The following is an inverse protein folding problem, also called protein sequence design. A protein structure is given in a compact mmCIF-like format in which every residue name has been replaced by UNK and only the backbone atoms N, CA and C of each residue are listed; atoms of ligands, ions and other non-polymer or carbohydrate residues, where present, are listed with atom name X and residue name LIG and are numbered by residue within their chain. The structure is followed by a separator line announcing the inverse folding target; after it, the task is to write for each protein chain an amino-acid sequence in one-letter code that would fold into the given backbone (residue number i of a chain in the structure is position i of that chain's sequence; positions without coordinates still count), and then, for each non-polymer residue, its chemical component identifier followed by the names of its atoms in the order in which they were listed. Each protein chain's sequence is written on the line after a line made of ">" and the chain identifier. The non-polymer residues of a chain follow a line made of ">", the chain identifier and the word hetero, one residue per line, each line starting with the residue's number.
data_IF_170667864443
#
_entry.id   IF_170667864443
#
_cell.length_a   1.000
_cell.length_b   1.000
_cell.length_c   1.000
_cell.angle_alpha   90.00
_cell.angle_beta   90.00
_cell.angle_gamma   90.00
#
_symmetry.space_group_name_H-M   'P 1'
#
loop_
_entity.id
_entity.type
_entity.pdbx_description
1 polymer ?
#
# COMPACT_ATOMS: atom_id res chain seq x y z
N UNK A 1 26.19 28.26 22.83
CA UNK A 1 25.71 26.71 22.65
C UNK A 1 25.39 26.45 21.29
N UNK A 2 26.59 25.87 21.13
CA UNK A 2 26.45 24.99 19.79
C UNK A 2 24.90 24.14 20.25
N UNK A 3 23.73 24.35 19.83
CA UNK A 3 22.92 23.08 19.47
C UNK A 3 23.51 22.10 18.68
N UNK A 4 24.00 20.90 19.26
CA UNK A 4 24.67 19.62 18.34
C UNK A 4 22.99 19.20 17.41
N UNK A 5 22.97 19.52 16.03
CA UNK A 5 21.96 18.98 14.77
C UNK A 5 21.49 17.76 15.51
N UNK A 6 20.46 17.28 15.34
CA UNK A 6 19.90 16.16 15.81
C UNK A 6 20.18 15.22 14.48
N UNK A 7 20.81 13.76 15.26
CA UNK A 7 21.21 12.91 14.06
C UNK A 7 20.25 11.86 13.31
N UNK A 8 20.75 12.01 12.56
CA UNK A 8 19.19 11.39 11.69
C UNK A 8 19.54 9.74 11.02
N UNK A 9 18.59 9.12 11.78
CA UNK A 9 18.47 7.88 10.56
C UNK A 9 18.36 7.81 9.52
N UNK A 10 19.13 6.62 8.41
CA UNK A 10 18.64 7.11 7.32
C UNK A 10 18.59 4.94 7.04
N UNK A 11 17.85 4.53 6.20
CA UNK A 11 16.97 3.61 5.53
C UNK A 11 16.53 3.78 4.26
N UNK A 12 16.40 2.76 3.48
CA UNK A 12 15.76 2.41 2.75
C UNK A 12 14.56 1.92 2.56
N UNK A 13 13.68 1.92 1.54
CA UNK A 13 12.37 1.70 1.37
C UNK A 13 12.29 1.50 -0.44
N UNK A 14 10.57 0.68 -0.87
CA UNK A 14 10.64 0.16 -1.85
C UNK A 14 8.92 1.37 -1.74
N UNK A 15 9.03 1.98 -2.33
CA UNK A 15 7.92 3.17 -2.83
C UNK A 15 6.71 2.33 -3.52
N UNK A 16 6.74 2.26 -4.99
CA UNK A 16 6.05 1.19 -6.03
C UNK A 16 6.28 0.81 -6.83
N UNK A 17 5.97 0.29 -7.11
CA UNK A 17 6.51 -0.45 -8.36
C UNK A 17 5.43 -0.84 -9.88
N UNK A 18 5.88 -1.73 -10.53
CA UNK A 18 5.13 -1.70 -12.01
C UNK A 18 4.00 -3.00 -12.03
N UNK A 19 3.79 -3.67 -10.60
CA UNK A 19 3.16 -5.17 -10.55
C UNK A 19 1.27 -4.67 -10.62
N UNK A 20 0.60 -4.95 -11.11
CA UNK A 20 -0.88 -4.67 -10.76
C UNK A 20 -1.30 -5.36 -9.48
N UNK A 21 -1.20 -4.23 -8.94
CA UNK A 21 -1.80 -4.36 -7.46
C UNK A 21 -3.16 -4.75 -7.13
N UNK A 22 -3.77 -4.85 -5.65
CA UNK A 22 -5.40 -5.02 -5.80
C UNK A 22 -6.23 -4.83 -6.15
N UNK A 23 -6.30 -3.06 -6.46
CA UNK A 23 -7.70 -2.34 -7.03
C UNK A 23 -7.80 -2.42 -8.73
N UNK A 24 -6.36 -3.40 -9.24
CA UNK A 24 -6.49 -3.75 -10.22
C UNK A 24 -5.47 -2.81 -11.14
N UNK A 25 -4.62 -1.74 -10.42
CA UNK A 25 -4.13 -0.93 -11.26
C UNK A 25 -2.62 -1.35 -11.29
N UNK A 26 -1.63 -0.33 -12.47
CA UNK A 26 -0.44 -0.79 -12.22
C UNK A 26 0.36 0.49 -12.98
N UNK A 27 1.67 0.97 -12.52
CA UNK A 27 2.24 2.28 -12.74
C UNK A 27 2.81 1.72 -14.60
N UNK A 28 2.79 2.23 -15.43
CA UNK A 28 3.87 2.11 -16.37
C UNK A 28 4.94 2.52 -16.21
N UNK A 29 6.46 1.97 -16.69
CA UNK A 29 7.75 2.24 -16.52
C UNK A 29 8.21 3.80 -16.57
N UNK A 30 7.44 4.47 -17.92
CA UNK A 30 7.67 6.08 -17.70
C UNK A 30 7.04 6.75 -16.80
N UNK A 31 5.65 6.21 -16.21
CA UNK A 31 5.02 7.00 -15.26
C UNK A 31 6.20 6.61 -13.37
N UNK A 32 6.46 5.62 -13.66
CA UNK A 32 7.37 5.12 -12.52
C UNK A 32 8.85 6.29 -12.21
N UNK A 33 9.42 6.14 -13.39
CA UNK A 33 10.14 7.51 -13.85
C UNK A 33 10.13 8.84 -13.40
N UNK A 34 8.80 9.40 -14.08
CA UNK A 34 8.53 10.55 -13.47
C UNK A 34 8.30 10.80 -11.96
N UNK A 35 7.13 9.68 -11.49
CA UNK A 35 7.17 9.57 -9.82
C UNK A 35 8.07 9.75 -8.89
N UNK A 36 9.43 8.63 -9.61
CA UNK A 36 10.73 8.44 -8.93
C UNK A 36 11.07 9.92 -8.43
N UNK A 37 11.45 11.12 -9.13
CA UNK A 37 11.94 12.17 -9.62
C UNK A 37 11.13 12.82 -8.31
N UNK A 38 9.78 13.34 -8.50
CA UNK A 38 8.26 13.96 -7.56
C UNK A 38 8.31 13.43 -5.98
N UNK A 39 9.09 12.27 -6.09
CA UNK A 39 8.94 11.39 -4.83
C UNK A 39 10.16 12.37 -3.37
N UNK A 40 11.34 12.87 -4.37
CA UNK A 40 12.24 13.33 -3.40
C UNK A 40 12.05 14.98 -2.62
N UNK A 41 12.27 14.98 -1.38
CA UNK A 41 11.77 15.99 -0.86
C UNK A 41 10.63 15.58 -0.10
N UNK A 42 9.35 14.52 -0.61
CA UNK A 42 8.41 14.53 0.21
C UNK A 42 7.97 13.82 1.55
N UNK A 43 7.63 14.04 2.39
CA UNK A 43 7.09 13.66 3.59
C UNK A 43 6.52 12.40 3.74
N UNK A 44 7.14 11.56 4.88
CA UNK A 44 6.73 10.46 5.31
C UNK A 44 6.24 10.63 6.18
N UNK A 45 5.04 9.71 6.82
CA UNK A 45 4.13 9.75 7.64
C UNK A 45 3.99 8.04 8.42
N UNK A 46 3.88 8.32 9.96
CA UNK A 46 3.29 7.41 10.99
C UNK A 46 2.32 7.65 11.56
N UNK A 47 1.48 6.96 11.17
CA UNK A 47 -0.12 7.75 11.17
C UNK A 47 -0.41 8.79 10.83
N UNK A 48 -0.83 10.35 11.59
CA UNK A 48 -0.85 11.30 11.38
C UNK A 48 0.69 11.97 11.67
N UNK A 49 1.11 11.80 12.08
CA UNK A 49 2.71 12.45 12.11
C UNK A 49 3.80 12.28 10.83
N UNK A 50 3.88 13.44 10.61
CA UNK A 50 4.90 13.89 9.59
C UNK A 50 6.69 13.87 10.07
N UNK A 51 7.09 11.84 10.25
CA UNK A 51 8.33 12.23 10.52
C UNK A 51 9.43 12.18 9.79
N UNK A 52 9.51 11.45 8.55
CA UNK A 52 10.25 10.79 7.35
C UNK A 52 10.12 11.86 6.18
N UNK A 53 11.55 12.02 5.83
CA UNK A 53 11.71 12.44 4.55
C UNK A 53 12.39 11.87 3.37
N UNK A 54 12.15 11.51 2.02
CA UNK A 54 12.50 11.51 1.27
C UNK A 54 14.19 11.83 0.59
N UNK A 55 15.06 11.59 0.75
CA UNK A 55 16.44 12.57 0.44
C UNK A 55 16.87 11.91 -1.16
N UNK A 56 16.30 10.79 -1.89
CA UNK A 56 17.03 10.62 -2.74
C UNK A 56 16.18 8.80 -3.39
N UNK A 57 15.98 8.91 -5.07
CA UNK A 57 14.93 7.81 -5.68
C UNK A 57 16.30 7.30 -5.89
N UNK A 58 15.86 5.98 -6.89
CA UNK A 58 15.99 5.12 -7.92
C UNK A 58 15.25 4.01 -8.21
N UNK A 59 15.24 3.77 -9.48
CA UNK A 59 14.26 3.33 -10.54
C UNK A 59 14.99 2.04 -10.58
N UNK A 60 15.12 1.03 -10.21
CA UNK A 60 15.58 -0.46 -10.29
C UNK A 60 14.76 -1.64 -10.95
N UNK A 61 15.05 -2.72 -11.33
CA UNK A 61 14.28 -3.61 -11.76
C UNK A 61 14.94 -4.57 -10.82
N UNK A 62 13.72 -5.34 -10.94
CA UNK A 62 13.50 -6.76 -9.65
C UNK A 62 14.07 -8.08 -10.31
N UNK A 63 14.56 -8.94 -9.62
CA UNK A 63 14.48 -10.46 -9.69
C UNK A 63 13.43 -11.10 -10.84
N UNK A 64 11.80 -10.62 -10.81
CA UNK A 64 10.35 -11.09 -11.56
C UNK A 64 10.16 -10.25 -12.66
N UNK A 65 11.16 -9.63 -13.35
CA UNK A 65 11.18 -8.32 -13.91
C UNK A 65 10.74 -6.96 -13.96
N UNK A 66 9.97 -6.86 -12.97
CA UNK A 66 9.25 -5.47 -12.51
C UNK A 66 9.97 -4.54 -12.36
N UNK A 67 9.97 -3.20 -12.64
CA UNK A 67 10.38 -1.85 -11.85
C UNK A 67 9.83 -1.20 -10.84
N UNK A 68 10.56 -0.71 -9.77
CA UNK A 68 10.10 -0.47 -8.69
C UNK A 68 11.21 0.95 -8.31
N UNK A 69 10.96 1.86 -7.33
CA UNK A 69 11.27 2.83 -6.94
C UNK A 69 11.84 2.54 -5.83
N UNK A 70 12.80 2.87 -5.61
CA UNK A 70 13.80 2.64 -4.15
C UNK A 70 14.12 3.91 -4.00
N UNK A 71 13.80 3.98 -2.40
CA UNK A 71 14.03 5.61 -1.79
C UNK A 71 15.14 5.32 -1.08
N UNK A 72 15.72 6.13 -0.57
CA UNK A 72 16.65 6.63 0.84
C UNK A 72 15.79 7.30 1.37
N UNK A 73 15.58 7.30 2.84
CA UNK A 73 14.83 8.32 3.48
C UNK A 73 15.33 8.48 4.74
N UNK A 74 14.85 9.64 5.55
CA UNK A 74 15.68 9.56 6.75
C UNK A 74 14.80 10.22 7.72
N UNK A 75 14.97 10.15 9.18
CA UNK A 75 14.21 10.32 10.13
C UNK A 75 15.00 11.28 11.33
N UNK A 76 14.70 11.87 12.07
CA UNK A 76 14.97 12.79 12.99
C UNK A 76 15.49 10.94 13.95
N UNK A 77 16.98 11.76 14.70
CA UNK A 77 17.07 10.30 16.00
C UNK A 77 17.20 11.27 17.36
N UNK A 78 15.56 11.33 17.53
CA UNK A 78 15.27 11.78 18.68
C UNK A 78 14.52 10.97 19.38
N UNK A 79 14.15 11.34 20.84
CA UNK A 79 13.61 9.99 21.59
C UNK A 79 11.98 9.37 21.05
N UNK A 80 11.28 10.09 20.91
CA UNK A 80 10.03 10.41 19.74
C UNK A 80 9.95 9.49 18.68
N UNK A 81 10.96 9.38 18.05
CA UNK A 81 11.29 8.67 17.24
C UNK A 81 11.39 7.46 17.32
N UNK A 82 12.40 6.54 18.35
CA UNK A 82 12.88 5.77 18.59
C UNK A 82 12.77 4.65 18.08
N UNK A 83 11.12 4.25 19.10
CA UNK A 83 10.29 3.18 18.32
C UNK A 83 10.10 2.87 17.27
N UNK A 84 9.81 3.88 15.99
CA UNK A 84 9.63 4.03 14.57
C UNK A 84 11.07 3.40 14.37
N UNK A 85 11.79 3.87 14.51
CA UNK A 85 13.24 3.91 14.42
C UNK A 85 14.11 1.92 14.84
N UNK A 86 13.55 1.83 15.87
CA UNK A 86 13.69 0.06 16.22
C UNK A 86 12.61 -0.77 15.28
N UNK A 87 11.22 -0.48 15.22
CA UNK A 87 10.25 -1.08 14.35
C UNK A 87 10.72 -1.45 12.80
N UNK A 88 11.43 -0.16 12.25
CA UNK A 88 12.42 -0.05 10.74
C UNK A 88 13.17 -1.13 10.77
N UNK A 89 14.62 -0.69 11.69
CA UNK A 89 15.27 -1.69 11.75
C UNK A 89 14.77 -3.00 12.24
N UNK A 90 14.20 -3.68 12.55
CA UNK A 90 13.42 -4.59 13.02
C UNK A 90 12.85 -5.71 11.63
N UNK A 91 12.85 -4.40 10.74
CA UNK A 91 11.55 -5.23 9.48
C UNK A 91 10.30 -5.01 9.61
N UNK A 92 9.90 -4.75 10.85
CA UNK A 92 8.33 -4.24 11.15
C UNK A 92 7.43 -3.39 10.64
N UNK A 93 8.55 -2.44 10.21
CA UNK A 93 7.75 -1.09 9.09
C UNK A 93 8.48 -1.66 7.96
N UNK A 94 8.00 -2.01 6.70
CA UNK A 94 8.72 -1.88 5.55
C UNK A 94 7.60 -1.86 4.55
N UNK A 95 7.01 -1.93 4.88
CA UNK A 95 5.40 -1.32 3.81
C UNK A 95 5.71 -0.37 3.95
N UNK A 96 4.94 0.68 2.91
CA UNK A 96 4.25 1.78 2.57
C UNK A 96 3.40 2.04 1.80
N UNK A 97 2.42 2.74 2.05
CA UNK A 97 1.43 3.43 0.87
C UNK A 97 1.92 4.68 0.24
N UNK A 98 1.67 5.00 -0.89
CA UNK A 98 1.82 6.39 -1.36
C UNK A 98 0.70 7.23 -1.93
N UNK A 99 -0.04 8.61 -1.91
CA UNK A 99 -0.53 9.03 -2.73
C UNK A 99 -0.04 9.82 -3.87
N UNK A 100 -0.92 9.62 -4.53
CA UNK A 100 -0.66 10.76 -5.98
C UNK A 100 -1.79 10.79 -7.04
N UNK A 101 -1.72 11.66 -7.90
CA UNK A 101 -2.60 11.64 -8.54
C UNK A 101 -1.92 11.11 -10.35
N UNK A 102 -2.42 11.25 -11.26
CA UNK A 102 -2.38 10.87 -12.35
C UNK A 102 -3.04 11.19 -13.76
N UNK A 103 -2.91 11.79 -14.87
CA UNK A 103 -3.96 12.55 -15.72
C UNK A 103 -4.59 11.45 -16.73
N UNK A 104 -3.88 9.99 -16.70
CA UNK A 104 -4.08 8.81 -17.60
C UNK A 104 -4.45 7.77 -17.10
N UNK A 105 -5.50 7.32 -17.09
CA UNK A 105 -5.52 5.90 -16.70
C UNK A 105 -6.20 4.93 -18.01
N UNK A 106 -5.51 4.00 -18.29
CA UNK A 106 -5.59 3.10 -20.06
C UNK A 106 -6.18 1.48 -19.51
N UNK A 107 -7.14 1.61 -20.40
CA UNK A 107 -7.63 0.00 -19.94
C UNK A 107 -6.78 -0.91 -21.01
N UNK A 108 -5.95 -1.89 -20.48
CA UNK A 108 -5.23 -2.96 -20.59
C UNK A 108 -5.40 -3.90 -21.43
N UNK A 109 -7.10 -4.29 -21.88
CA UNK A 109 -8.27 -4.93 -22.45
C UNK A 109 -7.80 -3.92 -24.23
N UNK A 110 -9.08 -2.65 -24.47
CA UNK A 110 -9.13 -2.19 -26.09
C UNK A 110 -7.99 -0.75 -25.52
N UNK A 111 -7.36 -0.23 -24.62
CA UNK A 111 -6.26 0.65 -25.08
C UNK A 111 -7.28 2.24 -24.52
N UNK A 112 -8.14 2.38 -24.43
CA UNK A 112 -9.11 3.07 -24.10
C UNK A 112 -8.56 4.08 -22.30
N UNK A 113 -8.40 5.51 -22.82
CA UNK A 113 -8.01 6.54 -21.73
C UNK A 113 -8.58 7.33 -21.62
N UNK A 114 -10.14 7.53 -22.62
CA UNK A 114 -11.07 8.17 -22.39
C UNK A 114 -12.48 8.18 -20.80
N UNK A 115 -12.17 6.62 -20.30
CA UNK A 115 -13.31 5.97 -19.39
C UNK A 115 -14.34 5.72 -20.12
N UNK A 116 -14.32 5.87 -21.57
CA UNK A 116 -15.91 5.42 -22.17
C UNK A 116 -15.81 3.90 -22.15
N UNK A 117 -14.92 3.07 -22.01
CA UNK A 117 -15.61 1.58 -22.46
C UNK A 117 -15.70 0.82 -20.96
N UNK A 118 -16.69 0.00 -21.27
CA UNK A 118 -17.06 -1.22 -20.62
C UNK A 118 -16.37 -1.86 -19.93
N UNK A 119 -15.26 -2.51 -19.93
CA UNK A 119 -14.09 -3.11 -19.39
C UNK A 119 -13.83 -2.89 -17.85
N UNK A 120 -14.17 -3.84 -17.17
CA UNK A 120 -14.31 -3.38 -15.51
C UNK A 120 -12.84 -4.29 -14.96
N UNK A 121 -12.31 -3.48 -14.13
CA UNK A 121 -10.55 -3.75 -13.58
C UNK A 121 -10.99 -4.98 -12.96
N UNK A 122 -10.28 -6.00 -12.82
CA UNK A 122 -10.21 -7.37 -12.72
C UNK A 122 -11.36 -8.73 -12.95
N UNK A 123 -12.12 -7.88 -13.74
CA UNK A 123 -12.54 -8.98 -15.06
C UNK A 123 -12.19 -9.26 -15.85
N UNK A 124 -11.99 -10.69 -16.54
CA UNK A 124 -11.80 -11.46 -17.52
C UNK A 124 -12.23 -10.83 -18.65
N UNK A 125 -11.22 -10.55 -19.88
CA UNK A 125 -12.16 -10.86 -21.13
C UNK A 125 -10.82 -11.34 -22.58
N UNK A 126 -11.58 -12.36 -23.23
CA UNK A 126 -10.61 -13.10 -24.04
C UNK A 126 -9.72 -13.66 -23.28
N UNK A 127 -9.90 -14.40 -21.82
CA UNK A 127 -8.66 -15.24 -21.27
C UNK A 127 -7.49 -14.03 -20.40
N UNK A 128 -8.11 -12.67 -20.68
CA UNK A 128 -7.00 -11.37 -20.02
C UNK A 128 -7.67 -10.89 -19.21
N UNK A 129 -7.19 -10.61 -18.03
CA UNK A 129 -7.48 -9.83 -16.64
C UNK A 129 -7.53 -8.51 -17.22
N UNK A 130 -8.77 -7.94 -17.17
CA UNK A 130 -8.40 -6.64 -17.39
C UNK A 130 -7.81 -5.76 -16.19
N UNK A 131 -7.41 -4.42 -16.06
CA UNK A 131 -6.20 -4.12 -15.61
C UNK A 131 -6.30 -2.40 -15.96
N UNK A 132 -5.97 -0.63 -14.76
CA UNK A 132 -5.54 -0.01 -15.80
C UNK A 132 -4.44 0.39 -15.25
N UNK A 133 -4.07 0.71 -16.67
CA UNK A 133 -2.37 1.42 -16.70
C UNK A 133 -2.20 3.09 -16.40
N UNK A 134 -1.63 3.06 -15.28
CA UNK A 134 -1.31 4.40 -14.61
C UNK A 134 -0.51 5.34 -15.43
N UNK A 135 -0.75 6.59 -16.00
CA UNK A 135 0.50 7.23 -16.72
C UNK A 135 0.15 8.48 -16.62
N UNK A 136 1.57 9.62 -16.45
CA UNK A 136 1.26 10.88 -16.36
C UNK A 136 0.99 11.16 -15.36
N UNK A 137 1.61 11.06 -14.29
CA UNK A 137 1.91 11.57 -12.84
C UNK A 137 1.96 13.05 -13.15
N UNK A 138 0.91 13.66 -12.16
CA UNK A 138 0.83 14.97 -11.93
C UNK A 138 0.91 15.64 -10.95
N UNK A 139 0.39 15.03 -9.84
CA UNK A 139 1.11 15.41 -8.40
C UNK A 139 1.87 13.94 -7.37
N UNK A 140 2.66 14.12 -6.56
CA UNK A 140 2.77 13.07 -5.39
C UNK A 140 2.53 14.09 -3.99
N UNK A 141 1.78 13.51 -3.16
CA UNK A 141 0.74 13.88 -2.10
C UNK A 141 2.16 13.98 -0.35
N UNK A 142 1.93 12.45 -0.59
CA UNK A 142 2.77 11.99 0.94
C UNK A 142 2.91 10.69 0.49
N UNK A 143 3.96 9.98 1.13
CA UNK A 143 3.95 8.78 1.69
C UNK A 143 3.55 8.32 2.95
N UNK A 144 3.18 6.96 3.61
CA UNK A 144 3.05 6.65 4.89
C UNK A 144 3.15 5.11 5.08
N UNK A 145 3.77 4.94 6.24
CA UNK A 145 3.84 3.21 6.86
C UNK A 145 2.68 3.26 6.88
N UNK A 146 2.42 1.72 6.24
CA UNK A 146 1.07 1.17 6.48
C UNK A 146 1.81 0.71 7.84
N UNK A 147 0.01 0.79 8.37
CA UNK A 147 -0.25 0.53 10.00
C UNK A 147 0.33 -1.19 9.61
N UNK A 148 1.66 -1.97 10.29
CA UNK A 148 1.07 -3.28 10.12
C UNK A 148 0.26 -3.93 10.39
N UNK A 149 -0.52 -4.58 9.83
CA UNK A 149 -2.08 -5.68 10.22
C UNK A 149 -1.42 -6.35 11.59
N UNK A 150 -2.22 -5.33 12.63
CA UNK A 150 -1.90 -6.22 13.59
C UNK A 150 -2.15 -7.74 13.15
N UNK A 151 -0.62 -8.34 13.31
CA UNK A 151 -0.84 -9.80 12.80
C UNK A 151 -1.97 -10.39 12.84
N UNK A 152 -2.59 -10.49 11.13
CA UNK A 152 -3.94 -11.33 11.39
C UNK A 152 -3.37 -12.80 12.20
N UNK A 153 -3.51 -13.02 13.41
CA UNK A 153 -3.44 -14.32 13.48
C UNK A 153 -3.57 -15.04 12.93
N UNK A 154 -2.92 -15.73 11.97
CA UNK A 154 -2.83 -16.53 11.33
C UNK A 154 -3.34 -17.88 12.32
N UNK A 155 -4.75 -18.23 12.34
CA UNK A 155 -5.56 -18.34 12.69
C UNK A 155 -5.56 -20.03 11.96
N UNK A 156 -4.42 -20.79 11.97
CA UNK A 156 -3.60 -21.86 11.72
C UNK A 156 -4.49 -23.04 12.08
N UNK A 157 -5.96 -22.93 12.26
CA UNK A 157 -7.31 -23.46 12.38
C UNK A 157 -8.09 -23.44 11.61
N UNK A 158 -8.38 -24.63 10.78
CA UNK A 158 -9.78 -24.11 10.21
C UNK A 158 -10.89 -23.10 10.33
N UNK A 159 -11.50 -22.79 9.93
CA UNK A 159 -12.85 -21.84 10.32
C UNK A 159 -13.83 -22.70 10.94
N UNK A 160 -14.18 -23.88 10.89
CA UNK A 160 -14.71 -24.89 11.31
C UNK A 160 -14.64 -25.33 13.02
N UNK A 161 -13.31 -24.82 13.31
CA UNK A 161 -12.50 -25.42 14.53
C UNK A 161 -12.82 -24.03 15.66
N UNK A 162 -13.60 -22.90 15.19
CA UNK A 162 -13.38 -21.89 15.78
C UNK A 162 -14.24 -21.03 16.62
N UNK A 163 -14.18 -21.34 17.97
CA UNK A 163 -15.06 -21.16 18.98
C UNK A 163 -15.51 -19.85 18.47
N UNK A 164 -17.16 -19.05 19.26
CA UNK A 164 -18.05 -18.34 18.87
C UNK A 164 -17.01 -17.16 19.34
N UNK A 165 -16.30 -17.27 20.26
CA UNK A 165 -15.94 -15.72 20.63
C UNK A 165 -14.85 -15.69 19.65
N UNK A 166 -13.88 -16.30 18.77
CA UNK A 166 -13.40 -16.26 17.73
C UNK A 166 -13.89 -15.62 16.33
N UNK A 167 -15.16 -16.16 16.88
CA UNK A 167 -15.91 -15.64 15.71
C UNK A 167 -16.18 -14.15 15.62
N UNK A 168 -17.03 -13.88 17.02
CA UNK A 168 -17.50 -12.45 16.82
C UNK A 168 -16.11 -11.57 17.06
N UNK A 169 -15.18 -11.76 17.50
CA UNK A 169 -14.06 -11.05 17.53
C UNK A 169 -13.50 -10.78 16.29
N UNK A 170 -13.13 -11.48 14.98
CA UNK A 170 -13.03 -11.40 13.64
C UNK A 170 -13.88 -10.83 12.76
N UNK A 171 -15.42 -10.96 13.31
CA UNK A 171 -16.57 -10.02 13.05
C UNK A 171 -16.58 -8.90 12.88
N UNK A 172 -15.95 -8.13 14.02
CA UNK A 172 -15.85 -7.12 15.25
C UNK A 172 -14.31 -6.32 13.87
N UNK A 173 -13.58 -6.86 13.46
CA UNK A 173 -12.42 -6.23 12.91
C UNK A 173 -12.61 -6.52 11.87
N UNK A 174 -13.36 -7.14 11.10
CA UNK A 174 -13.43 -7.11 9.72
C UNK A 174 -14.80 -6.07 9.31
N UNK A 175 -15.54 -5.91 10.47
CA UNK A 175 -16.49 -4.57 10.20
C UNK A 175 -15.80 -3.37 10.43
N UNK A 176 -15.19 -3.19 11.05
CA UNK A 176 -13.93 -1.99 11.44
C UNK A 176 -13.26 -1.79 10.05
N UNK A 177 -12.67 -2.71 9.38
CA UNK A 177 -11.94 -2.38 8.17
C UNK A 177 -12.78 -2.01 7.14
N UNK A 178 -14.32 -2.85 7.20
CA UNK A 178 -14.97 -2.64 5.64
C UNK A 178 -16.00 -1.95 5.87
N UNK A 179 -16.29 -0.74 5.98
CA UNK A 179 -17.33 -0.19 6.59
C UNK A 179 -18.53 -0.14 5.57
N UNK A 180 -18.19 -0.22 4.40
CA UNK A 180 -19.17 0.04 3.13
C UNK A 180 -19.49 -1.61 2.60
N UNK A 181 -19.48 -2.47 2.63
CA UNK A 181 -20.01 -3.51 2.04
C UNK A 181 -20.38 -4.22 3.11
N UNK A 182 -21.85 -5.10 2.20
CA UNK A 182 -22.89 -5.42 3.00
C UNK A 182 -22.37 -7.27 3.13
N UNK A 183 -22.40 -7.28 4.50
CA UNK A 183 -22.28 -8.55 4.95
C UNK A 183 -22.21 -10.23 4.35
N UNK A 184 -22.98 -9.74 3.27
CA UNK A 184 -23.76 -11.38 2.71
C UNK A 184 -22.92 -11.97 1.33
N UNK A 185 -22.22 -11.35 0.77
CA UNK A 185 -21.27 -12.77 0.03
C UNK A 185 -19.58 -12.88 0.24
N UNK A 186 -19.34 -11.91 1.35
CA UNK A 186 -17.98 -13.07 1.49
C UNK A 186 -17.61 -13.21 3.12
N UNK A 187 -18.54 -12.89 3.67
CA UNK A 187 -18.07 -13.11 5.21
C UNK A 187 -18.13 -14.76 5.42
N UNK A 188 -17.53 -15.32 5.84
CA UNK A 188 -17.22 -16.81 6.25
C UNK A 188 -18.43 -17.48 6.93
N UNK A 189 -18.56 -16.29 8.33
CA UNK A 189 -19.50 -16.71 9.17
C UNK A 189 -21.15 -16.25 8.83
N UNK A 190 -21.74 -15.66 7.69
CA UNK A 190 -22.53 -15.57 7.58
C UNK A 190 -22.67 -16.60 6.38
N UNK A 191 -22.13 -17.56 5.62
CA UNK A 191 -21.85 -18.88 4.69
C UNK A 191 -22.26 -19.61 5.99
N UNK A 192 -22.24 -19.67 7.28
CA UNK A 192 -22.89 -20.96 8.07
C UNK A 192 -23.93 -20.54 8.52
N UNK A 193 -24.54 -19.45 8.60
CA UNK A 193 -25.90 -18.95 9.30
C UNK A 193 -25.71 -19.18 10.53
N UNK A 194 -24.78 -18.31 11.38
CA UNK A 194 -24.18 -18.12 11.96
C UNK A 194 -24.19 -16.16 12.31
N UNK A 195 -24.11 -15.37 11.87
CA UNK A 195 -24.35 -14.18 11.48
C UNK A 195 -25.19 -13.26 12.27
N UNK A 196 -24.47 -12.68 13.61
CA UNK A 196 -25.10 -12.18 14.36
C UNK A 196 -26.26 -10.90 13.81
N UNK A 197 -27.31 -10.81 13.64
CA UNK A 197 -28.04 -9.37 13.35
C UNK A 197 -27.92 -8.62 14.48
#
# INVERSE_FOLDING_TARGET
>A
VVEDEPEYYKFEIRLCDTKIDRDFERFTLPCLRKLSKMFVGKNGFVGQDSIAKILSTVVLKGKDGEWFIKANASIKNIPENFKVIEEIKSGKKKEVSIGCSVATRTCSICGDSTGSCNHKPGEYYNGKQCFMELNDPTDVFEWSFVATPVEEKKVDKPLKEWTLGELKEWCYQYRKSHTNKPCEQTCPIYQRGICCR
#
